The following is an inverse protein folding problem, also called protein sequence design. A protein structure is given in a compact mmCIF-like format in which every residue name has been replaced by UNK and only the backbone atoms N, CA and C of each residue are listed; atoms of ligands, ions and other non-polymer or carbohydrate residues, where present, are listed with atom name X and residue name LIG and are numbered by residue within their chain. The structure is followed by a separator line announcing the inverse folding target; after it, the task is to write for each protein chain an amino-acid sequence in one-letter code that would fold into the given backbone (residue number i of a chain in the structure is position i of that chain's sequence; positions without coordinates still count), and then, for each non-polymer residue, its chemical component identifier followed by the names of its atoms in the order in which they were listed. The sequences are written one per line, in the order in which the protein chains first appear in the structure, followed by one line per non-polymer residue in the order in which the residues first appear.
data_IF_424725805059
#
_entry.id   IF_424725805059
#
_cell.length_a   1.000
_cell.length_b   1.000
_cell.length_c   1.000
_cell.angle_alpha   90.00
_cell.angle_beta   90.00
_cell.angle_gamma   90.00
#
_symmetry.space_group_name_H-M   'P 1'
#
loop_
_entity.id
_entity.type
_entity.pdbx_description
1 polymer ?
#
# COMPACT_ATOMS: atom_id res chain seq x y z
N UNK A 1 24.00 7.56 -0.96
CA UNK A 1 22.45 7.55 -1.43
C UNK A 1 21.56 8.32 -2.44
N UNK A 2 21.94 10.06 -2.19
CA UNK A 2 21.51 10.40 -3.75
C UNK A 2 22.40 10.41 -5.06
N UNK A 3 23.02 10.10 -5.11
CA UNK A 3 24.59 9.45 -5.95
C UNK A 3 24.12 8.43 -6.07
N UNK A 4 23.76 7.66 -5.42
CA UNK A 4 23.70 6.12 -5.73
C UNK A 4 22.14 6.26 -6.46
N UNK A 5 21.47 7.07 -6.63
CA UNK A 5 20.36 6.94 -7.49
C UNK A 5 18.98 6.66 -6.76
N UNK A 6 19.27 6.82 -5.08
CA UNK A 6 18.29 6.09 -4.10
C UNK A 6 17.01 6.79 -4.26
N UNK A 7 16.86 7.75 -4.87
CA UNK A 7 15.40 8.41 -4.55
C UNK A 7 14.88 8.73 -5.95
N UNK A 8 15.64 8.21 -6.95
CA UNK A 8 15.23 8.55 -8.55
C UNK A 8 13.59 8.09 -9.05
N UNK A 9 12.83 9.28 -9.42
CA UNK A 9 11.55 8.84 -9.20
C UNK A 9 11.25 7.82 -10.81
N UNK A 10 12.24 7.93 -11.27
CA UNK A 10 12.30 6.40 -12.09
C UNK A 10 12.51 4.95 -11.82
N UNK A 11 12.76 4.70 -10.27
CA UNK A 11 13.25 3.37 -9.78
C UNK A 11 11.91 3.45 -8.98
N UNK A 12 10.82 4.56 -8.63
CA UNK A 12 9.76 4.38 -7.92
C UNK A 12 8.75 3.26 -8.66
N UNK A 13 8.39 2.01 -7.90
CA UNK A 13 7.14 1.35 -8.72
C UNK A 13 6.01 2.27 -8.07
N UNK A 14 4.81 1.64 -9.48
CA UNK A 14 3.68 1.75 -9.25
C UNK A 14 3.04 1.30 -8.45
N UNK A 15 1.89 1.63 -7.35
CA UNK A 15 0.89 0.63 -6.61
C UNK A 15 0.00 -0.08 -7.55
N UNK A 16 -0.15 -1.51 -7.38
CA UNK A 16 -1.56 -1.78 -7.63
C UNK A 16 -2.56 -1.01 -7.55
N UNK A 17 -3.58 -1.32 -8.73
CA UNK A 17 -4.76 -0.49 -8.58
C UNK A 17 -5.64 -1.05 -7.41
N UNK A 18 -5.69 -2.63 -7.45
CA UNK A 18 -6.26 -3.20 -6.33
C UNK A 18 -5.94 -4.51 -5.63
N UNK A 19 -4.71 -3.85 -4.87
CA UNK A 19 -4.14 -5.58 -3.55
C UNK A 19 -4.69 -6.16 -3.41
N UNK A 20 -4.46 -7.62 -3.58
CA UNK A 20 -5.32 -8.57 -2.96
C UNK A 20 -4.65 -8.70 -1.41
N UNK A 21 -3.57 -8.61 -1.35
CA UNK A 21 -2.82 -8.96 0.32
C UNK A 21 -1.85 -7.45 0.54
N UNK A 22 -2.09 -6.71 1.88
CA UNK A 22 -1.52 -5.79 2.05
C UNK A 22 0.38 -6.28 3.18
N UNK A 23 1.15 -6.35 3.06
CA UNK A 23 2.26 -6.29 4.05
C UNK A 23 2.28 -5.14 5.12
N UNK A 24 2.03 -5.15 6.56
CA UNK A 24 2.22 -4.02 7.28
C UNK A 24 3.16 -4.24 8.10
N UNK A 25 4.28 -3.55 8.04
CA UNK A 25 5.61 -3.25 9.37
C UNK A 25 5.41 -2.22 9.85
N UNK A 26 5.07 -2.94 11.46
CA UNK A 26 4.73 -1.65 12.42
C UNK A 26 4.56 -2.11 13.59
N UNK A 27 4.64 -1.50 14.82
CA UNK A 27 4.42 -2.70 15.99
C UNK A 27 3.40 -3.19 16.18
N UNK A 28 3.47 -4.13 17.12
CA UNK A 28 1.76 -4.95 17.52
C UNK A 28 1.27 -4.10 18.86
N UNK A 29 2.05 -3.39 19.16
CA UNK A 29 1.09 -3.21 20.10
C UNK A 29 0.98 -1.41 19.92
N UNK A 30 -0.51 -1.00 19.62
CA UNK A 30 -0.56 0.38 19.42
C UNK A 30 -1.79 0.46 18.73
N UNK A 31 -2.40 2.17 18.50
CA UNK A 31 -3.46 2.44 17.65
C UNK A 31 -3.22 1.87 16.16
N UNK A 32 -2.17 2.34 15.73
CA UNK A 32 -1.50 2.25 14.75
C UNK A 32 -2.30 1.29 13.88
N UNK A 33 -1.79 -0.16 14.50
CA UNK A 33 -2.34 -1.46 13.22
C UNK A 33 -3.75 -1.23 13.04
N UNK A 34 -4.37 -0.89 14.31
CA UNK A 34 -5.81 -0.93 14.42
C UNK A 34 -6.04 0.28 13.66
N UNK A 35 -6.23 1.59 13.48
CA UNK A 35 -6.22 2.43 12.39
C UNK A 35 -6.25 1.85 10.91
N UNK A 36 -4.80 1.31 11.03
CA UNK A 36 -4.85 0.50 9.60
C UNK A 36 -5.92 -0.23 8.98
N UNK A 37 -5.82 -1.46 9.52
CA UNK A 37 -6.92 -2.19 9.45
C UNK A 37 -8.60 -2.05 9.75
N UNK A 38 -8.92 -1.01 10.27
CA UNK A 38 -10.01 -0.09 10.12
C UNK A 38 -10.12 0.29 9.56
N UNK A 39 -9.51 1.05 8.53
CA UNK A 39 -9.77 1.68 7.63
C UNK A 39 -9.46 1.11 6.21
N UNK A 40 -8.85 0.02 6.22
CA UNK A 40 -8.72 -1.27 4.94
C UNK A 40 -10.16 -1.84 4.99
N UNK A 41 -10.49 -2.34 6.42
CA UNK A 41 -11.79 -2.97 6.53
C UNK A 41 -12.77 -1.99 5.76
N UNK A 42 -12.73 -0.49 6.05
CA UNK A 42 -13.95 0.40 5.98
C UNK A 42 -13.88 0.55 4.01
N UNK A 43 -13.09 0.95 3.79
CA UNK A 43 -12.88 1.53 2.14
C UNK A 43 -13.04 -0.18 1.54
N UNK A 44 -11.73 -0.93 1.77
CA UNK A 44 -12.29 -1.94 0.72
C UNK A 44 -11.46 -3.85 1.61
N UNK A 45 -12.18 -4.24 2.17
CA UNK A 45 -11.84 -5.47 3.01
C UNK A 45 -11.02 -6.22 2.37
N UNK A 46 -9.89 -6.60 2.85
CA UNK A 46 -8.94 -7.62 2.11
C UNK A 46 -7.45 -8.18 3.08
N UNK A 47 -6.94 -9.08 2.84
CA UNK A 47 -6.10 -9.74 3.76
C UNK A 47 -5.13 -8.34 3.78
N UNK A 48 -4.68 -8.74 5.44
CA UNK A 48 -3.74 -8.10 5.71
C UNK A 48 -2.37 -8.74 6.88
N UNK A 49 -1.47 -8.89 5.72
CA UNK A 49 -0.35 -9.52 6.99
C UNK A 49 0.52 -8.49 7.66
N UNK A 50 0.68 -8.91 9.12
CA UNK A 50 1.20 -8.05 10.16
C UNK A 50 2.70 -8.81 10.14
N UNK A 51 3.92 -7.48 9.95
CA UNK A 51 4.81 -8.30 10.35
C UNK A 51 5.64 -7.24 11.94
N UNK A 52 4.85 -7.24 12.94
CA UNK A 52 5.69 -7.07 14.38
C UNK A 52 7.05 -6.93 14.54
N UNK A 53 7.35 -5.38 14.43
CA UNK A 53 8.46 -4.79 14.83
C UNK A 53 8.40 -3.38 15.91
N UNK A 54 9.58 -3.17 16.41
CA UNK A 54 9.99 -1.81 17.19
C UNK A 54 10.05 -0.75 16.05
N UNK A 55 9.55 0.08 16.36
CA UNK A 55 9.33 1.51 15.63
C UNK A 55 9.73 2.50 16.37
N UNK A 56 10.74 2.35 17.36
CA UNK A 56 11.39 3.63 18.16
C UNK A 56 12.34 2.74 18.58
N UNK A 57 13.32 3.63 19.37
CA UNK A 57 14.73 3.54 19.67
C UNK A 57 15.52 3.09 18.65
N UNK A 58 16.93 2.57 19.22
CA UNK A 58 18.01 2.68 18.14
C UNK A 58 18.28 1.24 17.04
N UNK A 59 17.32 0.18 17.54
CA UNK A 59 17.20 -0.98 17.15
C UNK A 59 16.17 -0.93 15.54
N UNK A 60 15.06 0.43 15.59
CA UNK A 60 14.22 0.00 14.97
C UNK A 60 14.45 0.44 13.38
N UNK A 61 15.49 0.87 13.08
CA UNK A 61 16.04 0.65 11.59
C UNK A 61 16.25 -0.77 11.02
N UNK A 62 17.05 -1.21 11.80
CA UNK A 62 17.70 -3.03 11.73
C UNK A 62 16.45 -3.87 11.51
N UNK A 63 15.48 -3.92 12.74
CA UNK A 63 14.09 -4.32 12.74
C UNK A 63 13.03 -4.24 11.42
N UNK A 64 12.91 -3.41 11.02
CA UNK A 64 12.52 -2.85 9.89
C UNK A 64 13.21 -3.13 8.65
N UNK A 65 13.70 -3.24 9.01
CA UNK A 65 15.06 -3.56 7.19
C UNK A 65 14.83 -5.19 7.16
N UNK A 66 15.13 -5.96 8.63
CA UNK A 66 14.67 -7.34 8.82
C UNK A 66 13.47 -7.85 7.89
N UNK A 67 12.44 -7.02 8.66
CA UNK A 67 10.92 -7.03 7.75
C UNK A 67 10.38 -6.82 6.51
N UNK A 68 11.09 -5.83 5.80
CA UNK A 68 11.18 -5.39 4.46
C UNK A 68 11.84 -6.38 3.53
N UNK A 69 12.94 -6.98 4.05
CA UNK A 69 13.45 -7.99 3.82
C UNK A 69 12.87 -9.47 3.55
N UNK A 70 12.55 -9.54 4.71
CA UNK A 70 11.43 -10.93 5.53
C UNK A 70 10.92 -11.30 4.32
N UNK A 71 9.72 -9.65 4.06
CA UNK A 71 8.25 -9.96 2.83
C UNK A 71 9.06 -9.92 1.43
N UNK A 72 9.90 -10.01 1.36
CA UNK A 72 10.39 -9.76 -0.31
C UNK A 72 11.30 -11.04 -0.28
N UNK A 73 11.11 -12.52 0.48
CA UNK A 73 11.94 -13.49 0.48
C UNK A 73 10.76 -14.88 0.59
N UNK A 74 9.19 -14.07 1.02
CA UNK A 74 8.48 -15.08 1.06
C UNK A 74 8.50 -15.33 -0.22
N UNK A 75 8.07 -17.01 -0.35
CA UNK A 75 7.76 -18.01 -1.36
C UNK A 75 6.43 -17.29 -2.27
N UNK A 76 6.46 -16.96 -3.25
CA UNK A 76 5.46 -16.47 -4.16
C UNK A 76 3.90 -18.01 -3.69
N UNK A 77 4.24 -19.47 -4.15
CA UNK A 77 3.39 -20.37 -3.91
C UNK A 77 3.91 -21.01 -2.19
N UNK A 78 4.14 -19.81 -1.52
CA UNK A 78 4.48 -20.48 0.00
C UNK A 78 2.77 -20.35 0.51
N UNK A 79 2.93 -20.77 2.14
CA UNK A 79 1.65 -20.94 2.79
C UNK A 79 1.21 -19.72 3.24
N UNK A 80 2.61 -18.63 3.47
CA UNK A 80 2.11 -17.01 3.66
C UNK A 80 1.94 -16.51 2.61
N UNK A 81 0.98 -15.95 2.04
CA UNK A 81 0.65 -14.83 1.13
C UNK A 81 1.87 -14.08 0.70
N UNK A 82 2.26 -13.76 -0.59
CA UNK A 82 3.25 -13.02 -0.59
C UNK A 82 2.34 -11.43 -0.71
N UNK A 83 2.60 -10.38 -0.09
CA UNK A 83 2.16 -8.80 -0.53
C UNK A 83 2.19 -8.71 -1.85
N UNK A 84 1.18 -8.05 -2.21
CA UNK A 84 1.02 -6.70 -2.98
C UNK A 84 1.64 -5.06 -3.44
N UNK A 85 1.60 -5.13 -1.66
CA UNK A 85 1.99 -3.82 -1.43
C UNK A 85 2.82 -3.52 0.34
N UNK A 86 3.40 -3.32 0.65
CA UNK A 86 4.30 -2.94 1.66
C UNK A 86 3.36 -1.42 2.22
N UNK A 87 3.33 -1.80 3.86
CA UNK A 87 3.16 -0.01 4.55
C UNK A 87 4.10 -0.15 5.27
N UNK A 88 5.19 0.52 5.97
CA UNK A 88 5.85 0.67 6.98
C UNK A 88 5.38 1.53 7.41
N UNK A 89 4.73 1.51 8.93
CA UNK A 89 4.04 2.55 9.58
C UNK A 89 4.42 3.25 10.82
N UNK A 90 4.79 4.43 11.42
CA UNK A 90 5.04 4.55 12.94
C UNK A 90 3.45 5.35 13.20
N UNK A 91 3.70 5.54 14.37
CA UNK A 91 2.20 5.91 15.02
C UNK A 91 3.06 7.60 15.56
N UNK A 92 2.34 8.19 16.60
CA UNK A 92 3.10 9.49 16.99
C UNK A 92 4.42 8.88 17.85
N UNK A 93 5.00 10.27 18.38
CA UNK A 93 5.82 9.92 19.16
C UNK A 93 6.72 11.30 19.12
N UNK A 94 8.28 11.19 19.73
CA UNK A 94 8.93 11.76 19.27
C UNK A 94 9.98 12.39 18.15
N UNK A 95 10.43 13.36 17.48
CA UNK A 95 11.34 13.17 16.44
C UNK A 95 12.40 12.30 16.44
N UNK A 96 12.86 12.03 17.95
CA UNK A 96 13.99 11.13 18.67
C UNK A 96 13.92 9.58 17.72
N UNK A 97 12.51 9.40 17.83
CA UNK A 97 12.17 7.86 17.41
C UNK A 97 11.95 8.03 15.98
N UNK A 98 12.30 9.07 14.84
CA UNK A 98 12.37 9.14 13.65
C UNK A 98 13.54 8.56 13.30
N UNK A 99 14.71 9.02 14.16
CA UNK A 99 15.79 8.86 14.04
C UNK A 99 16.15 7.17 13.43
N UNK A 100 15.59 5.98 13.87
CA UNK A 100 15.73 4.80 13.21
C UNK A 100 15.16 5.07 12.14
N UNK A 101 14.50 5.44 11.28
CA UNK A 101 13.79 5.43 9.63
C UNK A 101 14.91 6.46 8.65
N UNK A 102 16.12 7.08 9.35
CA UNK A 102 17.04 7.89 8.72
C UNK A 102 18.43 6.54 8.46
N UNK A 103 18.13 5.49 9.28
CA UNK A 103 19.02 4.13 8.74
C UNK A 103 19.47 3.87 7.56
N UNK A 104 20.50 4.14 6.45
CA UNK A 104 20.87 3.90 5.24
C UNK A 104 20.82 2.43 4.73
N UNK A 105 21.01 1.72 6.06
CA UNK A 105 20.88 0.16 5.21
C UNK A 105 19.12 0.34 4.98
N UNK A 106 18.26 0.59 6.03
CA UNK A 106 16.44 0.63 5.81
C UNK A 106 15.91 1.25 4.19
N UNK A 107 17.32 2.40 4.18
CA UNK A 107 16.45 3.05 2.67
C UNK A 107 17.07 2.18 1.45
N UNK A 108 18.31 1.47 1.74
CA UNK A 108 18.31 0.45 0.54
C UNK A 108 17.51 -0.55 0.38
N UNK A 109 17.45 -0.84 1.67
CA UNK A 109 16.54 -2.06 1.74
C UNK A 109 14.82 -2.25 1.27
N UNK A 110 14.28 -0.62 1.57
CA UNK A 110 13.21 -0.29 0.77
C UNK A 110 13.31 0.04 -0.58
N UNK A 111 14.70 1.06 -0.93
CA UNK A 111 14.82 1.28 -2.59
C UNK A 111 14.94 -0.24 -3.23
N UNK A 112 15.50 -1.42 -2.55
CA UNK A 112 15.96 -2.45 -3.49
C UNK A 112 14.70 -3.48 -3.11
N UNK A 113 13.19 -2.72 -2.96
CA UNK A 113 12.15 -3.91 -2.23
C UNK A 113 11.82 -4.40 -3.89
N UNK A 114 11.38 -5.60 -4.27
CA UNK A 114 10.17 -6.17 -5.35
C UNK A 114 8.63 -5.69 -4.87
N UNK A 115 8.36 -5.48 -3.44
CA UNK A 115 7.16 -5.30 -3.48
C UNK A 115 7.07 -3.83 -3.46
N UNK A 116 6.30 -2.38 -4.04
CA UNK A 116 6.37 -1.56 -3.54
C UNK A 116 5.70 -1.36 -2.27
N UNK A 117 6.54 -0.30 -1.51
CA UNK A 117 6.59 0.65 -0.40
C UNK A 117 6.12 1.42 -0.30
N UNK A 118 5.16 2.04 0.85
CA UNK A 118 3.88 2.97 1.47
C UNK A 118 4.94 3.61 2.75
N UNK A 119 5.61 4.24 2.82
CA UNK A 119 6.01 5.19 4.08
C UNK A 119 5.02 6.00 4.58
N UNK A 120 4.67 5.24 5.91
CA UNK A 120 4.18 6.33 6.71
C UNK A 120 4.45 6.48 8.00
N UNK A 121 5.72 6.98 8.13
CA UNK A 121 6.64 7.27 9.15
C UNK A 121 6.53 8.35 9.69
N UNK A 122 6.51 9.93 8.67
CA UNK A 122 7.14 11.07 8.90
C UNK A 122 5.69 11.89 9.25
N UNK A 123 5.35 13.07 9.67
CA UNK A 123 4.64 14.05 9.86
C UNK A 123 4.39 14.61 8.25
N UNK A 124 3.46 16.03 7.76
CA UNK A 124 3.56 16.91 6.59
C UNK A 124 5.10 16.77 6.53
N UNK A 125 5.52 17.51 7.68
CA UNK A 125 7.40 18.54 7.25
C UNK A 125 8.39 17.77 7.90
N UNK A 126 8.51 16.57 8.45
CA UNK A 126 9.16 15.78 8.74
C UNK A 126 9.60 14.40 7.62
N UNK A 127 10.57 14.95 7.18
CA UNK A 127 11.12 13.54 5.93
C UNK A 127 12.01 12.93 6.80
N UNK A 128 12.10 11.50 5.78
CA UNK A 128 13.08 10.70 6.15
C UNK A 128 13.63 10.03 5.55
N UNK A 129 14.67 8.84 5.54
CA UNK A 129 15.23 8.41 4.00
C UNK A 129 14.53 7.62 4.18
N UNK A 130 13.76 6.61 4.68
CA UNK A 130 12.69 5.99 3.88
C UNK A 130 11.74 6.50 3.44
N UNK A 131 11.28 7.81 3.50
CA UNK A 131 10.13 8.51 2.58
C UNK A 131 10.76 8.73 1.32
N UNK A 132 11.61 9.16 1.44
CA UNK A 132 12.57 9.52 -0.13
C UNK A 132 12.40 8.72 -0.77
N UNK A 133 12.65 7.11 0.06
CA UNK A 133 13.25 5.87 -0.81
C UNK A 133 11.86 5.14 -1.22
N UNK A 134 10.76 5.08 -0.64
CA UNK A 134 9.88 4.75 -0.47
C UNK A 134 9.15 4.91 -1.73
N UNK A 135 8.02 3.82 -2.53
CA UNK A 135 7.39 4.28 -3.76
C UNK A 135 6.43 5.58 -3.90
N UNK A 136 5.94 5.73 -2.57
CA UNK A 136 4.84 6.31 -1.97
C UNK A 136 5.11 6.72 -0.91
N UNK A 137 4.75 8.66 -0.52
CA UNK A 137 4.78 8.59 0.66
C UNK A 137 3.32 9.10 1.71
N UNK A 138 3.17 8.52 2.51
CA UNK A 138 1.76 8.94 3.11
C UNK A 138 1.86 9.40 4.69
N UNK A 139 1.47 11.12 4.83
CA UNK A 139 1.38 11.67 6.05
C UNK A 139 1.18 11.04 7.16
N UNK A 140 -0.06 10.04 7.30
CA UNK A 140 -0.70 9.40 8.49
C UNK A 140 -0.73 8.03 8.02
N UNK A 141 -0.43 7.20 9.10
CA UNK A 141 -0.74 5.53 8.86
C UNK A 141 -2.18 5.21 7.84
N UNK A 142 -3.29 6.29 8.37
CA UNK A 142 -4.83 6.31 7.94
C UNK A 142 -4.45 6.82 6.56
N UNK A 143 -3.72 7.63 6.46
CA UNK A 143 -3.34 7.83 4.70
C UNK A 143 -2.35 6.96 3.94
N UNK A 144 -2.02 6.16 4.30
CA UNK A 144 -1.31 5.00 3.77
C UNK A 144 -2.78 3.43 3.42
N UNK A 145 -3.04 3.62 4.07
CA UNK A 145 -4.15 2.44 3.75
C UNK A 145 -5.49 3.16 3.02
N UNK A 146 -5.42 4.34 3.05
CA UNK A 146 -6.28 5.15 1.84
C UNK A 146 -5.32 4.83 0.66
N UNK A 147 -4.19 5.33 0.28
CA UNK A 147 -3.43 4.99 -0.57
C UNK A 147 -3.38 3.78 -1.14
N UNK A 148 -3.36 2.88 0.01
CA UNK A 148 -3.31 1.33 -0.67
C UNK A 148 -4.64 0.83 -1.15
N UNK A 149 -5.67 1.51 -1.11
CA UNK A 149 -6.72 0.46 -1.18
C UNK A 149 -8.05 1.30 -2.59
N UNK A 150 -9.01 0.91 -3.07
CA UNK A 150 -9.72 1.30 -3.85
C UNK A 150 -10.91 1.90 -2.99
N UNK A 151 -11.89 2.33 -3.22
CA UNK A 151 -13.19 2.69 -2.19
C UNK A 151 -14.07 1.57 -3.10
N UNK A 152 -14.69 0.51 -2.25
CA UNK A 152 -15.32 -0.03 -2.72
C UNK A 152 -16.89 0.47 -3.32
N UNK A 153 -17.31 1.00 -2.54
CA UNK A 153 -18.58 2.48 -3.52
C UNK A 153 -18.24 2.90 -4.55
N UNK A 154 -17.48 3.13 -4.93
CA UNK A 154 -17.15 3.89 -6.45
C UNK A 154 -16.73 2.64 -6.88
N UNK A 155 -16.43 1.49 -6.93
CA UNK A 155 -16.53 0.57 -7.72
C UNK A 155 -18.26 -0.14 -7.79
N UNK A 156 -18.67 -0.02 -6.76
CA UNK A 156 -20.00 -0.97 -7.07
C UNK A 156 -20.66 0.02 -7.85
N UNK A 157 -20.87 1.37 -7.83
CA UNK A 157 -21.62 2.18 -8.49
C UNK A 157 -21.03 2.37 -10.01
N UNK A 158 -19.58 2.51 -10.29
CA UNK A 158 -19.02 2.12 -11.55
C UNK A 158 -19.66 1.07 -12.27
N UNK A 159 -19.51 -0.69 -11.15
CA UNK A 159 -20.31 -1.69 -12.39
C UNK A 159 -21.82 -1.67 -12.58
N UNK A 160 -22.38 -0.73 -11.18
CA UNK A 160 -23.94 -0.55 -11.92
C UNK A 160 -24.44 0.08 -13.11
N UNK A 161 -23.63 0.93 -12.87
CA UNK A 161 -23.49 2.39 -14.47
C UNK A 161 -23.30 1.49 -15.49
N UNK A 162 -21.97 0.84 -15.65
CA UNK A 162 -21.54 0.18 -16.82
C UNK A 162 -22.61 -1.02 -17.33
N UNK A 163 -23.31 -1.53 -16.14
CA UNK A 163 -24.21 -2.59 -16.41
C UNK A 163 -25.95 -2.04 -16.97
N UNK A 164 -26.12 -1.22 -16.47
CA UNK A 164 -27.30 -0.33 -16.96
C UNK A 164 -27.29 0.24 -18.67
N UNK A 165 -25.89 0.40 -18.79
CA UNK A 165 -25.52 0.66 -20.19
C UNK A 165 -25.34 -0.08 -20.92
N UNK A 166 -24.81 -1.03 -20.60
CA UNK A 166 -25.01 -2.57 -21.32
C UNK A 166 -26.05 -2.95 -21.78
N UNK A 167 -27.56 -2.84 -20.64
CA UNK A 167 -28.52 -3.42 -20.89
C UNK A 167 -29.06 -2.59 -21.90
N UNK A 168 -28.55 -1.63 -21.82
CA UNK A 168 -29.66 -0.23 -23.15
C UNK A 168 -29.13 -0.47 -24.04
N UNK A 169 -28.15 -1.10 -24.55
CA UNK A 169 -27.38 -1.26 -25.37
C UNK A 169 -27.24 -2.31 -26.18
N UNK A 170 -27.86 -3.32 -25.49
CA UNK A 170 -28.41 -4.88 -25.67
C UNK A 170 -29.63 -4.86 -26.31
N UNK A 171 -30.62 -4.18 -25.67
CA UNK A 171 -31.86 -3.46 -25.88
C UNK A 171 -32.54 -3.34 -26.95
N UNK A 172 -31.29 -1.79 -27.35
CA UNK A 172 -31.52 -1.17 -28.38
C UNK A 172 -31.13 -2.19 -29.94
N UNK A 173 -30.13 -2.90 -29.80
CA UNK A 173 -29.78 -3.64 -30.42
C UNK A 173 -30.76 -4.69 -30.73
N UNK A 174 -31.45 -5.28 -29.87
CA UNK A 174 -32.61 -6.58 -30.68
C UNK A 174 -33.44 -5.87 -31.40
N UNK A 175 -33.90 -5.02 -30.50
CA UNK A 175 -35.13 -4.17 -31.20
C UNK A 175 -34.57 -3.60 -32.67
N UNK A 176 -33.49 -2.96 -33.18
CA UNK A 176 -32.89 -2.49 -34.41
C UNK A 176 -32.64 -4.05 -35.41
N UNK A 177 -32.20 -5.40 -34.84
CA UNK A 177 -32.58 -6.01 -35.33
C UNK A 177 -34.14 -6.81 -35.65
N UNK A 178 -34.87 -6.63 -34.71
CA UNK A 178 -35.97 -6.83 -34.94
C UNK A 178 -37.12 -6.24 -36.23
N UNK A 179 -36.63 -5.14 -35.94
CA UNK A 179 -37.21 -4.15 -37.08
C UNK A 179 -36.73 -4.33 -38.63
N UNK A 180 -35.27 -4.86 -38.82
CA UNK A 180 -34.40 -5.60 -39.44
C UNK A 180 -35.26 -6.40 -40.71
N UNK A 181 -35.79 -7.80 -39.54
CA UNK A 181 -36.18 -9.00 -40.43
C UNK A 181 -37.62 -8.52 -40.39
N UNK A 182 -38.46 -7.47 -39.78
CA UNK A 182 -40.12 -7.29 -40.87
C UNK A 182 -39.89 -6.36 -42.19
N UNK A 183 -38.48 -5.55 -41.98
CA UNK A 183 -38.92 -4.99 -43.30
C UNK A 183 -38.02 -5.72 -44.61
#
# INVERSE_FOLDING_TARGET
LQAEGLFDAGRKRLLPFMPRVIGVVTSPTGSVIRDIIHRIKDRFPLHVLVWPVRVQGETAGAEVTAAVNGFNALAQDGIIPHPDVLIVARGGGSLEDLWGFNDEGLARAVAASRIPVISAVGHETDWTLIDLAADVRAPTPTGAAEIAVPVKVDLEATLAGLGARLKTAASRNFERKRQAVRA
#
